data_IF_483768904314
#
_entry.id   IF_483768904314
#
_cell.length_a   1.000
_cell.length_b   1.000
_cell.length_c   1.000
_cell.angle_alpha   90.00
_cell.angle_beta   90.00
_cell.angle_gamma   90.00
#
_symmetry.space_group_name_H-M   'P 1'
#
loop_
_entity.id
_entity.type
_entity.pdbx_description
1 polymer ?
#
# COMPACT_ATOMS: atom_id res chain seq x y z
N UNK A 1 37.21 -3.17 11.72
CA UNK A 1 35.93 -3.17 12.81
C UNK A 1 34.85 -2.68 12.44
N UNK A 2 33.70 -2.72 12.05
CA UNK A 2 32.62 -2.84 11.88
C UNK A 2 31.77 -1.48 12.25
N UNK A 3 32.31 -0.53 11.72
CA UNK A 3 31.53 1.24 11.93
C UNK A 3 29.92 0.96 11.70
N UNK A 4 29.22 0.38 12.16
CA UNK A 4 27.63 0.72 11.89
C UNK A 4 26.99 1.99 11.53
N UNK A 5 27.04 2.61 10.39
CA UNK A 5 26.59 3.59 9.90
C UNK A 5 25.33 3.69 9.32
N UNK A 6 24.38 4.33 10.37
CA UNK A 6 23.01 4.45 10.22
C UNK A 6 22.81 4.95 8.73
N UNK A 7 23.37 5.81 8.06
CA UNK A 7 23.01 6.96 7.46
C UNK A 7 23.49 6.80 6.29
N UNK A 8 22.72 6.76 5.05
CA UNK A 8 23.56 6.79 3.46
C UNK A 8 24.07 8.18 3.31
N UNK A 9 25.29 8.24 3.15
CA UNK A 9 25.60 9.76 2.89
C UNK A 9 25.57 10.00 1.55
N UNK A 10 25.37 8.83 0.69
CA UNK A 10 24.93 9.28 -0.94
C UNK A 10 25.82 9.89 -2.03
N UNK A 11 26.44 10.11 -1.36
CA UNK A 11 28.23 10.51 -1.97
C UNK A 11 27.67 12.58 -1.59
N UNK A 12 26.99 12.68 -0.73
CA UNK A 12 27.05 14.12 -0.62
C UNK A 12 27.40 14.40 0.73
N UNK A 13 27.69 15.58 1.37
CA UNK A 13 27.67 16.64 2.38
C UNK A 13 26.17 16.40 2.72
N UNK A 14 26.27 17.37 4.47
CA UNK A 14 24.99 16.41 5.09
C UNK A 14 23.99 18.29 4.70
N UNK A 15 24.37 19.42 4.58
CA UNK A 15 23.66 20.20 4.05
C UNK A 15 22.65 19.63 2.44
N UNK A 16 23.45 19.58 1.74
CA UNK A 16 23.05 19.05 0.15
C UNK A 16 22.48 17.35 -0.12
N UNK A 17 22.59 16.63 1.29
CA UNK A 17 21.59 16.09 1.02
C UNK A 17 20.09 15.68 2.23
N UNK A 18 20.39 16.87 3.02
CA UNK A 18 18.97 17.49 3.15
C UNK A 18 17.99 17.84 2.39
N UNK A 19 18.79 18.63 1.88
CA UNK A 19 17.98 19.49 0.22
C UNK A 19 17.18 18.54 -0.54
N UNK A 20 18.54 17.11 -0.65
CA UNK A 20 17.84 16.39 -1.68
C UNK A 20 16.84 15.52 -1.70
N UNK A 21 16.95 15.38 -0.21
CA UNK A 21 15.66 14.33 0.63
C UNK A 21 14.26 15.28 0.36
N UNK A 22 14.19 16.50 1.21
CA UNK A 22 13.15 17.32 0.87
C UNK A 22 12.72 17.60 -0.29
N UNK A 23 13.72 17.88 -1.46
CA UNK A 23 13.07 18.00 -2.85
C UNK A 23 12.75 16.48 -3.09
N UNK A 24 12.74 15.63 -3.13
CA UNK A 24 12.27 13.93 -3.66
C UNK A 24 11.30 14.14 -2.72
N UNK A 25 11.19 14.16 -1.19
CA UNK A 25 9.79 14.25 -0.49
C UNK A 25 9.21 14.51 -1.30
N UNK A 26 8.91 15.98 -1.50
CA UNK A 26 7.87 17.22 -1.95
C UNK A 26 7.87 16.67 -3.62
N UNK A 27 7.95 16.09 -4.71
CA UNK A 27 7.98 15.18 -5.37
C UNK A 27 7.03 13.99 -5.54
N UNK A 28 7.41 13.60 -4.52
CA UNK A 28 6.87 11.96 -4.22
C UNK A 28 5.60 12.28 -3.25
N UNK A 29 5.03 13.45 -2.87
CA UNK A 29 3.94 13.78 -2.42
C UNK A 29 2.99 13.81 -3.38
N UNK A 30 3.81 15.51 -4.11
CA UNK A 30 3.19 15.68 -5.53
C UNK A 30 2.52 14.75 -5.94
N UNK A 31 3.10 14.13 -7.01
CA UNK A 31 3.17 13.26 -7.68
C UNK A 31 2.75 11.71 -7.58
N UNK A 32 2.93 11.22 -6.54
CA UNK A 32 2.51 10.19 -5.73
C UNK A 32 3.35 8.69 -5.81
N UNK A 33 4.44 9.00 -6.76
CA UNK A 33 5.28 8.00 -7.32
C UNK A 33 6.32 8.82 -7.92
N UNK A 34 8.03 8.11 -7.76
CA UNK A 34 8.54 8.82 -8.28
C UNK A 34 10.18 8.13 -8.33
N UNK A 35 10.83 7.73 -10.02
CA UNK A 35 11.52 6.86 -10.14
C UNK A 35 13.15 7.20 -9.82
N UNK A 36 13.78 6.75 -9.48
CA UNK A 36 15.43 7.23 -8.69
C UNK A 36 16.26 5.81 -8.71
N UNK A 37 17.34 6.15 -8.49
CA UNK A 37 18.50 5.04 -7.77
C UNK A 37 17.79 4.13 -6.71
N UNK A 38 18.00 2.85 -6.50
CA UNK A 38 17.43 2.27 -5.62
C UNK A 38 18.35 2.75 -3.99
N UNK A 39 19.70 3.08 -3.92
CA UNK A 39 19.81 4.31 -2.59
C UNK A 39 19.31 5.37 -2.28
N UNK A 40 18.85 6.38 -3.42
CA UNK A 40 18.17 7.14 -2.81
C UNK A 40 16.77 6.84 -2.51
N UNK A 41 15.78 5.89 -3.01
CA UNK A 41 14.91 5.34 -2.89
C UNK A 41 14.90 4.91 -1.66
N UNK A 42 15.54 4.13 -0.69
CA UNK A 42 15.87 3.39 0.72
C UNK A 42 15.95 4.90 1.38
N UNK A 43 17.20 5.74 1.01
CA UNK A 43 16.90 6.38 2.05
C UNK A 43 16.14 7.79 2.46
N UNK A 44 15.18 7.99 1.11
CA UNK A 44 14.10 8.54 1.07
C UNK A 44 12.73 8.13 1.70
N UNK A 45 12.49 6.87 1.56
CA UNK A 45 11.44 5.76 2.69
C UNK A 45 11.96 6.30 4.30
N UNK A 46 12.91 6.21 4.63
CA UNK A 46 13.29 6.40 6.42
C UNK A 46 13.28 8.20 6.61
N UNK A 47 13.38 8.85 5.18
CA UNK A 47 12.88 10.51 5.88
C UNK A 47 11.40 10.78 5.58
N UNK A 48 10.70 10.10 4.79
CA UNK A 48 9.52 10.61 4.33
C UNK A 48 8.26 9.87 5.50
N UNK A 49 8.68 8.63 5.94
CA UNK A 49 7.65 7.76 6.60
C UNK A 49 7.23 8.95 7.57
N UNK A 50 8.49 9.17 8.84
CA UNK A 50 8.03 10.04 9.82
C UNK A 50 7.30 10.98 8.99
N UNK A 51 7.26 11.15 8.65
CA UNK A 51 6.49 12.57 7.93
C UNK A 51 4.96 12.46 7.57
N UNK A 52 5.29 11.66 7.19
CA UNK A 52 3.60 10.69 6.60
C UNK A 52 2.61 10.38 8.36
N UNK A 53 3.69 9.97 9.13
CA UNK A 53 2.57 9.71 10.61
C UNK A 53 2.47 10.76 11.17
N UNK A 54 3.41 12.02 11.10
CA UNK A 54 2.76 13.57 11.62
C UNK A 54 1.91 13.80 11.11
N UNK A 55 1.84 13.29 9.78
CA UNK A 55 0.74 14.38 9.04
C UNK A 55 -0.89 13.74 9.64
N UNK A 56 -0.96 12.53 10.41
CA UNK A 56 -2.21 12.03 10.69
C UNK A 56 -2.83 13.10 11.87
N UNK A 57 -1.95 14.12 12.53
CA UNK A 57 -2.24 14.54 13.43
C UNK A 57 -2.77 16.18 12.76
N UNK A 58 -3.84 16.59 12.36
CA UNK A 58 -3.55 18.16 12.13
C UNK A 58 -4.01 19.20 12.74
N UNK A 59 -2.77 18.79 13.56
CA UNK A 59 -1.97 20.16 14.01
C UNK A 59 -1.24 20.92 13.44
N UNK A 60 -1.44 22.37 14.18
CA UNK A 60 -0.76 23.65 13.66
C UNK A 60 0.80 23.31 13.97
N UNK A 61 1.00 22.40 15.19
CA UNK A 61 2.46 22.20 15.63
C UNK A 61 2.90 20.88 14.46
N UNK A 62 2.12 19.84 14.31
CA UNK A 62 2.43 18.81 13.26
C UNK A 62 2.41 20.03 11.71
N UNK A 63 1.52 20.41 10.98
CA UNK A 63 2.23 21.66 10.01
C UNK A 63 3.37 22.07 10.16
N UNK A 64 3.72 22.66 11.15
CA UNK A 64 5.23 23.79 11.08
C UNK A 64 6.11 22.74 11.17
N UNK A 65 6.03 21.31 11.76
CA UNK A 65 6.88 20.23 12.14
C UNK A 65 7.14 19.83 10.63
N UNK A 66 6.30 19.77 9.83
CA UNK A 66 6.16 18.97 8.78
C UNK A 66 6.77 20.26 7.71
N UNK A 67 6.53 21.70 8.01
CA UNK A 67 7.06 22.13 7.26
C UNK A 67 8.26 22.85 7.03
N UNK A 68 9.01 22.75 8.13
CA UNK A 68 10.37 23.22 8.48
C UNK A 68 11.48 22.09 7.93
N UNK A 69 11.04 20.70 7.43
CA UNK A 69 11.31 19.55 6.43
C UNK A 69 11.44 19.97 5.24
N UNK A 70 9.79 20.01 4.46
CA UNK A 70 10.15 20.13 2.95
C UNK A 70 10.09 20.94 2.92
N UNK A 71 9.53 22.37 3.55
CA UNK A 71 10.26 23.82 2.79
C UNK A 71 9.15 24.10 1.68
N UNK A 72 8.34 23.37 1.18
CA UNK A 72 7.05 23.36 0.01
C UNK A 72 6.04 23.50 0.73
N UNK A 73 4.90 24.88 0.52
CA UNK A 73 3.70 25.08 1.05
C UNK A 73 3.10 23.96 0.29
N UNK A 74 2.88 23.85 -0.91
CA UNK A 74 1.85 22.83 -2.00
C UNK A 74 2.08 21.67 -1.40
N UNK A 75 2.89 20.98 -1.12
CA UNK A 75 3.48 19.53 -0.39
C UNK A 75 2.92 19.86 0.73
N UNK A 76 2.85 20.39 1.34
CA UNK A 76 2.40 20.35 2.72
C UNK A 76 0.90 20.00 2.98
N UNK A 77 0.42 21.33 2.42
CA UNK A 77 -1.26 21.18 1.93
C UNK A 77 -1.32 19.65 1.43
N UNK A 78 -0.89 19.26 0.02
CA UNK A 78 -1.46 18.39 -0.33
C UNK A 78 -1.05 17.05 0.41
N UNK A 79 -0.48 16.74 1.71
CA UNK A 79 0.25 15.94 2.42
C UNK A 79 -1.22 16.04 3.42
N UNK A 80 -1.27 17.09 4.29
CA UNK A 80 -2.30 17.29 5.08
C UNK A 80 -4.08 16.31 3.98
N UNK A 81 -4.08 17.29 3.03
CA UNK A 81 -5.37 17.62 2.91
C UNK A 81 -5.86 16.39 1.93
N UNK A 82 -4.71 15.34 1.17
CA UNK A 82 -5.35 14.29 0.32
C UNK A 82 -4.42 13.22 0.57
N UNK A 83 -3.19 12.96 1.24
CA UNK A 83 -2.40 12.11 1.44
C UNK A 83 -2.81 11.53 3.10
N UNK A 84 -3.22 12.56 3.89
CA UNK A 84 -3.27 11.95 5.29
C UNK A 84 -4.32 11.04 5.41
N UNK A 85 -5.80 11.38 4.94
CA UNK A 85 -6.80 11.27 4.93
C UNK A 85 -7.03 9.67 4.43
N UNK A 86 -6.35 9.31 3.29
CA UNK A 86 -6.11 7.68 2.70
C UNK A 86 -4.91 6.82 3.59
N UNK A 87 -4.34 7.61 4.29
CA UNK A 87 -3.36 6.41 5.05
C UNK A 87 -3.76 6.45 6.95
N UNK A 88 -4.87 7.20 6.80
CA UNK A 88 -5.47 6.91 8.65
C UNK A 88 -5.41 5.23 9.21
N UNK A 89 -6.16 5.04 8.57
CA UNK A 89 -5.98 3.39 9.36
C UNK A 89 -4.67 2.65 8.92
N UNK A 90 -4.01 3.20 8.02
CA UNK A 90 -2.23 2.23 8.01
C UNK A 90 -1.46 2.51 9.10
N UNK A 91 -1.08 1.57 10.04
CA UNK A 91 -0.02 1.85 11.41
C UNK A 91 1.15 1.99 10.73
N UNK A 92 1.72 1.84 9.31
CA UNK A 92 3.18 2.39 9.23
C UNK A 92 3.48 1.63 7.70
N UNK A 93 4.60 1.85 7.11
CA UNK A 93 4.79 1.41 5.55
C UNK A 93 4.16 1.88 4.18
N UNK A 94 4.10 3.09 4.52
CA UNK A 94 3.32 3.73 3.76
C UNK A 94 3.95 3.70 1.82
N UNK A 95 5.50 3.72 2.40
CA UNK A 95 5.99 3.96 0.81
C UNK A 95 6.34 2.42 0.51
N UNK A 96 6.34 2.32 -1.29
CA UNK A 96 6.71 0.88 -1.38
C UNK A 96 7.84 1.21 -2.19
N UNK A 97 9.19 0.45 -2.51
CA UNK A 97 10.19 0.94 -3.58
C UNK A 97 10.22 -0.40 -3.87
N UNK A 98 9.72 -0.03 -5.61
CA UNK A 98 9.92 -1.19 -6.76
C UNK A 98 11.19 -1.23 -7.81
N UNK A 99 11.85 -2.40 -7.21
CA UNK A 99 13.21 -2.49 -8.42
C UNK A 99 12.85 -2.51 -10.13
N UNK A 100 13.14 -1.32 -10.86
CA UNK A 100 12.81 -1.18 -12.42
C UNK A 100 14.05 -1.92 -12.72
N UNK A 101 15.15 -2.39 -12.81
CA UNK A 101 16.52 -2.67 -13.32
C UNK A 101 17.63 -1.93 -13.34
N UNK A 102 18.24 -1.47 -13.96
CA UNK A 102 19.44 -0.67 -14.49
C UNK A 102 19.59 0.70 -15.15
N UNK A 103 20.03 1.37 -14.97
CA UNK A 103 20.31 2.51 -15.95
C UNK A 103 20.96 2.17 -17.04
N UNK A 104 21.21 2.26 -18.34
CA UNK A 104 21.59 2.47 -19.59
C UNK A 104 23.01 3.68 -19.13
N UNK A 105 24.22 3.49 -19.56
CA UNK A 105 25.29 4.30 -19.35
C UNK A 105 25.85 4.34 -18.24
N UNK A 106 25.44 4.36 -16.86
CA UNK A 106 26.29 4.60 -15.85
C UNK A 106 25.72 2.99 -14.71
N UNK A 107 24.93 1.72 -15.35
CA UNK A 107 24.98 0.89 -14.38
C UNK A 107 23.59 0.73 -13.11
N UNK A 108 23.30 1.86 -12.96
CA UNK A 108 23.42 2.50 -11.41
C UNK A 108 21.96 1.66 -11.49
N UNK A 109 21.42 0.99 -9.92
CA UNK A 109 20.22 0.61 -10.05
C UNK A 109 19.24 1.14 -9.80
N UNK A 110 18.18 1.05 -10.43
CA UNK A 110 16.54 1.81 -10.46
C UNK A 110 15.48 1.44 -9.52
N UNK A 111 15.05 2.79 -9.38
CA UNK A 111 13.81 2.02 -8.35
C UNK A 111 12.31 3.14 -8.90
N UNK A 112 11.50 2.68 -8.73
CA UNK A 112 10.65 3.41 -8.46
C UNK A 112 9.84 3.41 -6.69
N UNK A 113 9.55 4.15 -6.13
CA UNK A 113 9.01 5.07 -4.83
C UNK A 113 7.65 5.64 -5.46
N UNK A 114 6.60 4.63 -4.17
CA UNK A 114 5.49 5.23 -4.53
C UNK A 114 4.56 5.22 -3.21
N UNK A 115 3.24 5.84 -3.25
CA UNK A 115 2.73 6.10 -1.74
C UNK A 115 1.49 4.61 -1.97
N UNK A 116 1.56 3.51 -1.16
CA UNK A 116 1.20 1.84 -1.34
C UNK A 116 -0.55 2.69 -1.81
N UNK A 117 -0.96 3.33 -0.98
CA UNK A 117 -2.79 4.01 -1.19
C UNK A 117 -3.01 4.50 -2.02
N UNK A 118 -2.01 4.98 -3.37
CA UNK A 118 -2.36 5.78 -4.26
C UNK A 118 -2.61 5.13 -5.38
N UNK A 119 -1.57 3.81 -5.53
CA UNK A 119 -1.94 2.55 -6.52
C UNK A 119 -2.85 1.51 -7.00
N UNK A 120 -4.02 1.88 -6.89
CA UNK A 120 -4.83 1.43 -6.94
C UNK A 120 -4.97 -0.11 -7.50
N UNK A 121 -4.17 0.15 -8.96
CA UNK A 121 -3.80 -1.39 -9.55
C UNK A 121 -3.09 -2.62 -9.04
N UNK A 122 -2.38 -1.77 -7.74
CA UNK A 122 -1.64 -2.89 -7.08
C UNK A 122 -2.72 -3.26 -5.46
N UNK A 123 -3.51 -2.19 -5.28
CA UNK A 123 -4.29 -2.89 -4.38
C UNK A 123 -5.85 -3.79 -4.91
N UNK A 124 -6.03 -3.60 -6.23
CA UNK A 124 -6.68 -4.38 -6.83
C UNK A 124 -6.29 -5.68 -7.29
N UNK A 125 -5.38 -6.25 -7.44
CA UNK A 125 -4.62 -7.30 -7.61
C UNK A 125 -4.12 -7.94 -6.29
N UNK A 126 -3.89 -7.34 -4.84
CA UNK A 126 -3.61 -7.35 -3.65
C UNK A 126 -5.38 -8.20 -2.98
N UNK A 127 -5.81 -7.53 -3.25
CA UNK A 127 -8.00 -7.98 -2.55
C UNK A 127 -8.13 -9.23 -3.59
N UNK A 128 -7.61 -9.34 -4.88
CA UNK A 128 -7.59 -10.39 -6.01
C UNK A 128 -7.18 -11.99 -5.37
N UNK A 129 -6.06 -11.66 -4.75
CA UNK A 129 -4.76 -12.48 -4.19
C UNK A 129 -5.53 -13.02 -2.58
N UNK A 130 -5.69 -12.59 -2.25
CA UNK A 130 -6.63 -12.56 -0.81
C UNK A 130 -8.35 -13.36 -1.14
N UNK A 131 -8.61 -12.78 -1.64
CA UNK A 131 -9.99 -13.65 -2.01
C UNK A 131 -9.87 -14.73 -2.57
N UNK A 132 -8.72 -15.49 -3.57
CA UNK A 132 -8.21 -16.69 -4.23
C UNK A 132 -7.67 -17.94 -3.07
N UNK A 133 -7.28 -17.21 -1.82
CA UNK A 133 -6.40 -17.68 -0.96
C UNK A 133 -7.65 -18.09 -0.13
N UNK A 134 -8.40 -17.69 0.71
CA UNK A 134 -9.81 -18.06 1.20
C UNK A 134 -10.37 -18.80 0.70
N UNK A 135 -10.53 -19.01 -0.95
CA UNK A 135 -11.38 -19.69 -1.39
C UNK A 135 -10.42 -21.12 -0.98
N UNK A 136 -9.97 -21.27 -1.60
CA UNK A 136 -8.65 -22.83 -1.68
C UNK A 136 -9.05 -22.94 0.19
N UNK A 137 -8.72 -22.56 0.89
CA UNK A 137 -8.67 -22.98 2.39
C UNK A 137 -10.09 -23.72 3.07
N UNK A 138 -10.89 -22.92 2.58
CA UNK A 138 -12.65 -23.38 2.77
C UNK A 138 -12.77 -24.34 1.92
N UNK A 139 -12.12 -24.57 0.72
CA UNK A 139 -12.61 -26.01 -0.19
C UNK A 139 -11.54 -26.89 0.24
N UNK A 140 -10.54 -26.44 0.96
CA UNK A 140 -9.78 -28.10 1.76
C UNK A 140 -10.39 -28.45 3.02
N UNK A 141 -11.54 -27.49 3.71
CA UNK A 141 -11.46 -27.74 5.43
C UNK A 141 -13.03 -28.41 4.76
N UNK A 142 -13.75 -28.42 3.61
CA UNK A 142 -14.76 -28.94 3.11
C UNK A 142 -14.77 -30.57 2.70
N UNK A 143 -13.43 -30.58 2.46
CA UNK A 143 -13.14 -32.12 2.19
C UNK A 143 -12.56 -33.30 3.09
N UNK A 144 -12.42 -32.88 4.01
CA UNK A 144 -12.10 -33.52 5.10
C UNK A 144 -12.98 -33.83 6.32
N UNK A 145 -14.21 -33.30 5.49
CA UNK A 145 -15.77 -33.84 6.64
C UNK A 145 -16.92 -34.16 5.86
N UNK A 146 -16.60 -35.28 4.92
CA UNK A 146 -17.34 -36.48 4.84
C UNK A 146 -17.29 -37.84 5.10
N UNK A 147 -18.22 -37.97 6.40
CA UNK A 147 -18.50 -39.90 6.85
C UNK A 147 -19.18 -40.21 5.90
N UNK A 148 -19.56 -41.78 5.60
CA UNK A 148 -19.89 -42.30 4.43
C UNK A 148 -21.25 -42.83 4.95
N UNK A 149 -21.74 -43.04 3.52
CA UNK A 149 -23.13 -44.35 3.53
C UNK A 149 -24.21 -44.58 4.65
N UNK A 150 -25.33 -44.66 4.09
CA UNK A 150 -26.07 -45.53 3.78
C UNK A 150 -27.53 -45.15 3.23
N UNK A 151 -27.97 -46.11 2.24
CA UNK A 151 -28.89 -46.02 1.19
C UNK A 151 -29.61 -47.33 2.06
N UNK A 152 -31.22 -47.57 1.73
CA UNK A 152 -31.97 -47.51 0.87
C UNK A 152 -33.37 -47.76 0.98
N UNK A 153 -34.47 -46.73 -0.09
CA UNK A 153 -35.76 -47.57 -0.01
C UNK A 153 -36.84 -46.86 0.30
N UNK A 154 -37.46 -46.18 -0.45
CA UNK A 154 -38.58 -46.69 -1.41
C UNK A 154 -40.03 -45.53 -1.02
N UNK A 155 -40.09 -45.51 -2.62
CA UNK A 155 -41.33 -44.65 -2.91
C UNK A 155 -42.41 -45.25 -2.50
N UNK A 156 -44.29 -45.38 -2.85
CA UNK A 156 -44.41 -44.59 -3.89
C UNK A 156 -45.13 -43.21 -3.46
N UNK A 157 -45.68 -42.51 -4.61
CA UNK A 157 -47.02 -42.21 -5.35
C UNK A 157 -48.08 -40.96 -4.21
N UNK A 158 -48.23 -40.41 -5.37
CA UNK A 158 -49.85 -39.80 -5.72
C UNK A 158 -49.82 -38.30 -5.05
N UNK A 159 -50.80 -37.47 -5.85
CA UNK A 159 -51.12 -36.60 -6.58
C UNK A 159 -51.43 -35.12 -6.61
N UNK A 160 -51.60 -34.66 -7.60
CA UNK A 160 -52.27 -32.96 -8.02
C UNK A 160 -53.50 -33.22 -7.65
N UNK A 161 -54.38 -32.47 -7.59
CA UNK A 161 -54.30 -31.23 -8.59
C UNK A 161 -54.87 -29.82 -8.19
N UNK A 162 -54.87 -28.88 -8.55
CA UNK A 162 -55.50 -27.93 -9.17
C UNK A 162 -56.46 -26.90 -8.23
N UNK A 163 -56.39 -25.74 -8.89
CA UNK A 163 -57.58 -24.63 -9.06
C UNK A 163 -57.33 -23.44 -8.05
N UNK A 164 -57.26 -22.43 -8.62
CA UNK A 164 -57.89 -21.11 -9.23
C UNK A 164 -58.32 -19.66 -8.25
N UNK A 165 -58.03 -19.32 -8.86
CA UNK A 165 -58.75 -17.55 -9.76
C UNK A 165 -58.59 -16.78 -8.70
N UNK A 166 -58.47 -15.81 -9.01
CA UNK A 166 -59.33 -14.09 -8.92
C UNK A 166 -59.03 -13.03 -7.83
N UNK A 167 -58.70 -12.13 -8.40
CA UNK A 167 -59.25 -10.79 -8.04
C UNK A 167 -59.51 -10.24 -6.92
N UNK A 168 -59.16 -9.10 -7.01
CA UNK A 168 -59.39 -7.59 -6.77
C UNK A 168 -58.07 -6.71 -6.51
#
# INVERSE_FOLDING_TARGET
MRHNKAINHLGRKSGHRKALLANMATSLILNKRIQTTVAKAKALQSYVEPLITKSKDDSTASRRTVFSYLKNKEAVTELFRTVAPKISERPGGYTRVLKTGFRQGDGADMALIELVDFNEAALASTVKKEAKKSTRRSRAKNAEAAPAAETPAEAPATEAPATEAAAE
#
